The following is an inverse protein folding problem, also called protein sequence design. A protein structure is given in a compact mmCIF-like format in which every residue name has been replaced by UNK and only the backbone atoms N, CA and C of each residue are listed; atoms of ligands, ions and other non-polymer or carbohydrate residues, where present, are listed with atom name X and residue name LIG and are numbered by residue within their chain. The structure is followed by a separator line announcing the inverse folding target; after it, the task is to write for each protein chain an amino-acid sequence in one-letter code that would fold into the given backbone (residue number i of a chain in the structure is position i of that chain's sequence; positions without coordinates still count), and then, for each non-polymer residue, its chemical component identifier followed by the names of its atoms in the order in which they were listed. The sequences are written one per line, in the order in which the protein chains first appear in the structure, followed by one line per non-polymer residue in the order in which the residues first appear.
data_IF_353555015823
#
_entry.id   IF_353555015823
#
_cell.length_a   1.000
_cell.length_b   1.000
_cell.length_c   1.000
_cell.angle_alpha   90.00
_cell.angle_beta   90.00
_cell.angle_gamma   90.00
#
_symmetry.space_group_name_H-M   'P 1'
#
loop_
_entity.id
_entity.type
_entity.pdbx_description
1 polymer ?
#
# COMPACT_ATOMS: atom_id res chain seq x y z
N UNK A 1 -7.60 30.42 1.77
CA UNK A 1 -6.14 30.66 2.55
C UNK A 1 -5.94 31.50 3.31
N UNK A 2 -5.64 31.83 4.82
CA UNK A 2 -5.63 33.30 5.15
C UNK A 2 -4.70 34.08 5.49
N UNK A 3 -5.32 35.19 5.47
CA UNK A 3 -4.25 36.47 5.39
C UNK A 3 -3.77 36.70 6.82
N UNK A 4 -4.07 36.04 7.64
CA UNK A 4 -4.19 36.65 9.02
C UNK A 4 -2.61 35.20 9.78
N UNK A 5 -1.71 35.89 10.20
CA UNK A 5 -0.88 34.85 10.75
C UNK A 5 -1.44 33.59 11.92
N UNK A 6 -2.24 34.51 13.15
CA UNK A 6 -2.63 33.57 14.08
C UNK A 6 -3.69 32.66 13.06
N UNK A 7 -4.79 32.79 12.72
CA UNK A 7 -5.67 32.42 12.16
C UNK A 7 -5.00 31.23 11.21
N UNK A 8 -4.03 31.40 10.22
CA UNK A 8 -3.47 30.53 9.70
C UNK A 8 -2.39 29.35 10.51
N UNK A 9 -1.93 29.64 11.97
CA UNK A 9 -1.52 29.54 12.93
C UNK A 9 -2.66 28.02 13.54
N UNK A 10 -3.67 28.62 13.68
CA UNK A 10 -4.87 27.68 14.42
C UNK A 10 -4.97 26.74 13.49
N UNK A 11 -5.72 27.23 12.25
CA UNK A 11 -5.84 26.51 10.91
C UNK A 11 -4.79 25.24 10.74
N UNK A 12 -3.29 25.12 10.72
CA UNK A 12 -2.66 24.39 10.20
C UNK A 12 -2.21 23.43 11.54
N UNK A 13 -2.98 24.21 12.76
CA UNK A 13 -2.83 22.88 14.11
C UNK A 13 -3.97 22.21 14.15
N UNK A 14 -4.99 22.27 13.62
CA UNK A 14 -6.52 21.60 13.85
C UNK A 14 -6.37 20.70 12.30
N UNK A 15 -5.62 21.18 11.67
CA UNK A 15 -5.13 20.16 10.29
C UNK A 15 -4.63 18.77 10.44
N UNK A 16 -3.19 19.04 11.59
CA UNK A 16 -2.09 18.43 12.13
C UNK A 16 -2.98 17.46 12.95
N UNK A 17 -4.00 18.12 13.92
CA UNK A 17 -4.72 17.10 15.09
C UNK A 17 -5.51 16.37 14.08
N UNK A 18 -5.95 16.85 13.07
CA UNK A 18 -7.22 16.26 12.35
C UNK A 18 -6.02 14.99 11.67
N UNK A 19 -5.17 15.22 10.94
CA UNK A 19 -4.43 14.21 10.31
C UNK A 19 -3.81 13.17 11.57
N UNK A 20 -3.24 13.38 12.42
CA UNK A 20 -3.08 12.34 13.57
C UNK A 20 -3.97 11.63 14.01
N UNK A 21 -5.15 12.78 14.30
CA UNK A 21 -6.27 11.58 14.50
C UNK A 21 -6.68 10.48 13.57
N UNK A 22 -6.66 10.77 12.03
CA UNK A 22 -7.22 10.41 10.65
C UNK A 22 -5.92 9.03 11.13
N UNK A 23 -4.80 9.04 11.00
CA UNK A 23 -3.52 8.27 11.12
C UNK A 23 -3.64 7.23 12.78
N UNK A 24 -3.86 7.74 13.62
CA UNK A 24 -4.16 6.63 14.38
C UNK A 24 -5.54 5.65 14.20
N UNK A 25 -6.70 6.53 13.92
CA UNK A 25 -7.73 5.80 13.18
C UNK A 25 -7.81 4.70 11.84
N UNK A 26 -7.24 4.68 11.24
CA UNK A 26 -6.22 4.02 10.12
C UNK A 26 -5.54 2.84 10.67
N UNK A 27 -4.72 2.98 11.75
CA UNK A 27 -3.82 2.45 11.55
C UNK A 27 -4.70 1.44 13.13
N UNK A 28 -5.53 1.66 13.92
CA UNK A 28 -6.25 0.32 14.61
C UNK A 28 -7.26 -0.01 13.72
N UNK A 29 -8.19 0.51 12.62
CA UNK A 29 -8.47 -0.66 12.05
C UNK A 29 -8.32 -0.89 11.11
N UNK A 30 -6.92 -0.92 10.90
CA UNK A 30 -5.90 -1.94 9.62
C UNK A 30 -5.35 -3.41 10.88
N UNK A 31 -4.94 -2.96 12.31
CA UNK A 31 -4.58 -4.23 13.12
C UNK A 31 -5.89 -4.42 13.36
N UNK A 32 -6.67 -4.14 13.82
CA UNK A 32 -8.35 -5.12 14.03
C UNK A 32 -8.68 -5.73 12.58
N UNK A 33 -8.57 -5.44 11.56
CA UNK A 33 -8.49 -6.37 10.03
C UNK A 33 -7.82 -6.97 9.81
N UNK A 34 -5.98 -6.90 10.25
CA UNK A 34 -5.24 -8.05 10.25
C UNK A 34 -5.39 -9.09 11.16
N UNK A 35 -6.07 -8.84 12.23
CA UNK A 35 -6.11 -9.61 13.20
C UNK A 35 -7.45 -10.37 13.01
N UNK A 36 -8.59 -10.36 12.38
CA UNK A 36 -9.74 -10.97 11.43
C UNK A 36 -8.56 -11.83 10.62
N UNK A 37 -8.16 -11.31 9.40
CA UNK A 37 -7.37 -12.35 8.46
C UNK A 37 -6.39 -13.25 9.00
N UNK A 38 -5.56 -13.06 10.40
CA UNK A 38 -4.79 -13.88 10.73
C UNK A 38 -5.18 -15.23 11.55
N UNK A 39 -6.47 -14.93 11.75
CA UNK A 39 -7.79 -16.26 12.44
C UNK A 39 -7.60 -17.31 11.23
N UNK A 40 -7.40 -16.69 10.21
CA UNK A 40 -7.50 -17.69 9.21
C UNK A 40 -6.43 -18.12 8.51
N UNK A 41 -6.51 -18.87 6.95
CA UNK A 41 -5.78 -18.51 5.84
C UNK A 41 -6.31 -17.11 5.14
N UNK A 42 -4.99 -16.74 4.30
CA UNK A 42 -5.48 -15.88 3.46
C UNK A 42 -5.95 -16.09 2.52
N UNK A 43 -7.13 -15.86 2.12
CA UNK A 43 -8.06 -16.08 0.79
C UNK A 43 -7.60 -15.05 -0.34
N UNK A 44 -8.20 -15.70 -1.34
CA UNK A 44 -7.99 -14.66 -2.37
C UNK A 44 -8.83 -13.20 -2.61
N UNK A 45 -9.57 -13.09 -1.41
CA UNK A 45 -10.31 -11.44 -1.29
C UNK A 45 -10.56 -11.48 -0.05
N UNK A 46 -9.75 -10.15 0.42
CA UNK A 46 -9.76 -10.02 2.19
C UNK A 46 -10.99 -9.54 2.16
N UNK A 47 -11.49 -9.72 3.42
CA UNK A 47 -12.74 -8.51 3.99
C UNK A 47 -12.49 -7.75 5.28
N UNK A 48 -13.02 -6.81 6.01
CA UNK A 48 -13.24 -6.53 7.52
C UNK A 48 -14.60 -5.43 7.01
N UNK A 49 -15.40 -5.47 8.14
CA UNK A 49 -16.00 -4.82 8.19
C UNK A 49 -16.70 -4.94 9.46
N UNK A 50 -16.69 -3.40 10.20
CA UNK A 50 -17.12 -2.99 12.09
C UNK A 50 -17.62 -1.62 11.70
N UNK A 51 -18.41 -1.60 12.77
CA UNK A 51 -19.46 -0.47 13.18
C UNK A 51 -18.34 1.13 13.65
N UNK A 52 -17.15 0.50 14.29
CA UNK A 52 -16.00 1.55 14.45
C UNK A 52 -14.98 1.89 13.61
N UNK A 53 -15.42 1.59 12.25
CA UNK A 53 -14.80 1.81 10.90
C UNK A 53 -15.68 3.09 10.27
N UNK A 54 -14.85 4.13 10.52
CA UNK A 54 -15.54 5.33 9.73
C UNK A 54 -15.13 5.69 8.10
N UNK A 55 -16.37 5.32 7.86
CA UNK A 55 -16.46 6.03 5.91
C UNK A 55 -15.09 6.54 5.12
N UNK A 56 -14.52 7.14 5.95
CA UNK A 56 -13.48 8.02 6.00
C UNK A 56 -12.04 7.78 5.74
N UNK A 57 -11.82 6.43 6.29
CA UNK A 57 -10.70 5.63 6.43
C UNK A 57 -10.65 4.18 6.14
N UNK A 58 -12.03 4.13 5.51
CA UNK A 58 -11.92 2.34 4.98
C UNK A 58 -11.37 1.86 3.44
N UNK A 59 -11.15 3.24 2.73
CA UNK A 59 -10.45 2.93 1.56
C UNK A 59 -8.98 3.02 1.97
N UNK A 60 -8.51 3.75 3.16
CA UNK A 60 -6.75 3.52 3.56
C UNK A 60 -6.35 2.14 4.19
N UNK A 61 -7.22 2.03 4.89
CA UNK A 61 -7.37 0.48 5.34
C UNK A 61 -7.22 -0.45 3.65
N UNK A 62 -7.81 -0.34 3.10
CA UNK A 62 -8.11 -1.29 2.16
C UNK A 62 -6.63 -1.56 1.33
N UNK A 63 -6.37 -0.27 1.01
CA UNK A 63 -4.70 -0.09 0.18
C UNK A 63 -3.79 -0.74 1.21
N UNK A 64 -3.98 -0.31 2.85
CA UNK A 64 -2.49 -1.36 3.14
C UNK A 64 -2.85 -2.77 3.60
N UNK A 65 -4.18 -3.03 3.24
CA UNK A 65 -3.98 -4.88 3.21
C UNK A 65 -3.75 -5.17 1.69
N UNK A 66 -4.00 -4.33 0.64
CA UNK A 66 -3.68 -4.96 -0.69
C UNK A 66 -1.91 -4.45 -0.82
N UNK A 67 -1.22 -3.53 -0.36
CA UNK A 67 0.06 -3.46 0.42
C UNK A 67 0.63 -4.40 0.63
N UNK A 68 -0.46 -4.85 1.54
CA UNK A 68 0.93 -5.64 2.76
C UNK A 68 0.51 -7.69 2.01
N UNK A 69 -0.71 -7.49 1.73
CA UNK A 69 -1.18 -9.14 1.67
C UNK A 69 -1.07 -9.74 -0.23
N UNK A 70 -0.87 -8.34 -1.05
CA UNK A 70 -0.99 -8.51 -2.67
C UNK A 70 -2.60 -9.25 -2.79
N UNK A 71 -3.25 -9.05 -2.71
CA UNK A 71 -4.77 -9.20 -2.30
C UNK A 71 -5.93 -8.47 -2.59
N UNK A 72 -6.68 -8.43 -3.40
CA UNK A 72 -7.98 -7.24 -3.67
C UNK A 72 -8.64 -7.70 -2.20
N UNK A 73 -9.15 -6.40 -1.51
CA UNK A 73 -9.35 -5.67 -0.03
C UNK A 73 -10.29 -4.97 -0.62
N UNK A 74 -11.72 -5.48 0.60
CA UNK A 74 -13.07 -4.69 0.80
C UNK A 74 -13.01 -4.39 2.26
N UNK A 75 -13.22 -3.25 2.56
CA UNK A 75 -12.87 -2.61 3.96
C UNK A 75 -14.25 -1.92 3.78
N UNK A 76 -15.01 -2.10 5.14
CA UNK A 76 -16.71 -1.41 4.97
C UNK A 76 -17.13 -1.37 6.67
N UNK A 77 -17.74 0.29 6.52
CA UNK A 77 -18.39 0.60 7.56
C UNK A 77 -19.88 0.49 7.94
N UNK A 78 -20.33 -0.41 9.28
CA UNK A 78 -20.83 -0.45 9.22
C UNK A 78 -22.10 0.56 9.94
N UNK A 79 -22.87 1.42 8.98
CA UNK A 79 -24.09 2.46 9.53
C UNK A 79 -25.36 1.75 9.22
N UNK A 80 -25.63 1.32 10.65
CA UNK A 80 -26.96 0.77 10.70
C UNK A 80 -27.33 -0.18 9.87
N UNK A 81 -28.68 -0.25 9.37
CA UNK A 81 -28.73 -1.24 7.96
C UNK A 81 -27.96 -1.30 6.74
N UNK A 82 -26.85 -0.40 6.71
CA UNK A 82 -26.03 -0.16 5.26
C UNK A 82 -24.60 -0.10 5.60
N UNK A 83 -24.07 -1.07 4.99
CA UNK A 83 -22.56 -1.08 4.74
C UNK A 83 -22.23 -0.24 3.92
N UNK A 84 -21.00 0.74 3.97
CA UNK A 84 -20.39 1.33 2.85
C UNK A 84 -18.82 0.86 3.06
N UNK A 85 -18.85 0.48 1.73
CA UNK A 85 -17.63 -0.08 1.46
C UNK A 85 -16.63 0.71 0.82
N UNK A 86 -14.93 0.45 0.66
CA UNK A 86 -14.13 0.55 -0.21
C UNK A 86 -13.47 -0.57 -0.70
N UNK A 87 -13.48 -0.73 -1.78
CA UNK A 87 -12.49 -1.77 -2.70
C UNK A 87 -11.03 -1.15 -2.94
N UNK A 88 -10.17 -2.13 -2.93
CA UNK A 88 -9.11 -2.00 -3.67
C UNK A 88 -8.38 -3.28 -4.17
N UNK A 89 -7.64 -3.21 -5.46
CA UNK A 89 -7.36 -4.16 -5.90
C UNK A 89 -6.25 -4.38 -6.47
N UNK A 90 -5.34 -5.65 -6.87
CA UNK A 90 -4.37 -5.66 -7.71
C UNK A 90 -4.15 -5.83 -9.42
N UNK A 91 -3.26 -5.85 -9.86
CA UNK A 91 -3.52 -5.60 -11.44
C UNK A 91 -4.26 -7.07 -11.93
N UNK A 92 -4.14 -8.05 -11.23
CA UNK A 92 -4.57 -9.26 -12.01
C UNK A 92 -6.19 -9.93 -11.35
N UNK A 93 -6.74 -8.69 -10.90
CA UNK A 93 -8.25 -8.48 -10.64
C UNK A 93 -9.58 -7.19 -10.63
N UNK A 94 -9.68 -7.33 -11.84
CA UNK A 94 -10.89 -5.75 -11.77
C UNK A 94 -11.87 -5.75 -10.81
N UNK A 95 -11.77 -5.34 -9.52
CA UNK A 95 -12.90 -5.53 -8.59
C UNK A 95 -14.39 -4.46 -9.26
N UNK A 96 -13.74 -3.73 -9.77
CA UNK A 96 -15.79 -3.16 -10.71
C UNK A 96 -16.56 -3.88 -11.17
N UNK A 97 -15.82 -4.88 -12.26
CA UNK A 97 -16.37 -6.02 -12.91
C UNK A 97 -17.13 -7.16 -11.81
N UNK A 98 -16.10 -7.37 -10.78
CA UNK A 98 -16.87 -8.40 -10.32
C UNK A 98 -17.94 -7.81 -8.99
N UNK A 99 -18.13 -6.04 -9.02
CA UNK A 99 -18.76 -5.39 -8.46
C UNK A 99 -20.42 -5.75 -9.20
N UNK A 100 -20.13 -5.50 -10.19
CA UNK A 100 -21.19 -5.31 -11.73
C UNK A 100 -21.68 -6.66 -11.77
N UNK A 101 -20.85 -8.22 -11.66
CA UNK A 101 -21.60 -9.43 -11.51
C UNK A 101 -22.48 -9.75 -10.03
N UNK A 102 -22.54 -8.87 -8.82
CA UNK A 102 -23.13 -8.85 -7.96
C UNK A 102 -24.17 -7.65 -7.75
N UNK A 103 -24.39 -7.22 -9.09
CA UNK A 103 -25.16 -5.53 -8.82
C UNK A 103 -26.86 -5.96 -8.06
N UNK A 104 -27.20 -7.23 -8.24
CA UNK A 104 -28.19 -7.23 -7.65
C UNK A 104 -28.17 -7.54 -6.39
N UNK A 105 -27.24 -7.33 -5.39
CA UNK A 105 -27.32 -7.29 -3.78
C UNK A 105 -26.92 -6.22 -3.60
N UNK A 106 -26.49 -5.26 -4.32
CA UNK A 106 -26.36 -3.82 -4.44
C UNK A 106 -27.08 -2.45 -4.25
N UNK A 107 -26.87 -1.61 -3.59
CA UNK A 107 -28.13 -0.36 -3.83
C UNK A 107 -27.28 0.38 -4.34
N UNK A 108 -25.70 0.76 -4.46
CA UNK A 108 -25.34 1.38 -5.19
C UNK A 108 -23.70 0.51 -5.70
N UNK A 109 -23.13 0.87 -6.63
CA UNK A 109 -21.77 0.36 -6.57
C UNK A 109 -21.11 1.31 -8.07
N UNK A 110 -19.82 1.48 -7.92
CA UNK A 110 -18.89 2.01 -8.91
C UNK A 110 -17.28 2.45 -8.53
N UNK A 111 -16.45 2.44 -9.92
CA UNK A 111 -15.14 2.84 -9.47
C UNK A 111 -14.49 2.45 -10.92
N UNK A 112 -13.13 1.63 -10.54
CA UNK A 112 -12.02 1.72 -11.57
C UNK A 112 -11.60 0.16 -11.49
N UNK A 113 -10.74 -0.29 -12.23
CA UNK A 113 -10.31 -1.72 -12.20
C UNK A 113 -9.30 -1.37 -10.55
N UNK A 114 -8.81 -0.72 -10.20
CA UNK A 114 -8.11 -0.99 -8.76
C UNK A 114 -9.04 -0.46 -7.28
N UNK A 115 -9.80 -0.02 -8.06
CA UNK A 115 -10.38 1.15 -6.31
C UNK A 115 -11.95 1.34 -7.19
N UNK A 116 -13.04 0.81 -6.42
CA UNK A 116 -14.47 0.83 -6.42
C UNK A 116 -14.59 1.11 -4.66
N UNK A 117 -15.80 1.27 -4.78
CA UNK A 117 -17.00 1.44 -3.54
C UNK A 117 -18.43 0.82 -3.64
N UNK A 118 -19.12 0.39 -2.95
CA UNK A 118 -20.15 -0.11 -3.00
C UNK A 118 -21.25 0.20 -1.98
N UNK A 119 -22.51 0.37 -1.57
CA UNK A 119 -23.87 0.27 -0.50
C UNK A 119 -24.19 -0.81 -0.56
N UNK A 120 -24.29 -1.96 0.59
CA UNK A 120 -24.90 -2.73 0.94
C UNK A 120 -26.05 -2.85 1.37
N UNK A 121 -27.31 -3.52 2.05
CA UNK A 121 -28.00 -3.85 3.06
C UNK A 121 -27.90 -4.47 3.49
N UNK A 122 -27.27 -4.43 5.13
CA UNK A 122 -26.54 -5.55 6.16
C UNK A 122 -26.59 -7.13 5.78
N UNK A 123 -28.18 -7.78 5.68
CA UNK A 123 -28.32 -8.34 5.03
C UNK A 123 -28.15 -9.18 4.15
N UNK A 124 -27.40 -8.57 2.94
CA UNK A 124 -26.90 -9.47 2.06
C UNK A 124 -25.20 -9.59 2.09
N UNK A 125 -24.67 -8.85 3.26
CA UNK A 125 -23.06 -9.17 3.52
C UNK A 125 -22.43 -9.99 2.91
N UNK A 126 -23.24 -10.81 3.50
CA UNK A 126 -22.93 -12.56 3.67
C UNK A 126 -22.84 -13.08 2.06
N UNK A 127 -24.34 -13.05 1.63
CA UNK A 127 -24.14 -13.62 0.06
C UNK A 127 -23.20 -12.64 -0.86
N UNK A 128 -22.96 -11.27 -0.69
CA UNK A 128 -22.18 -10.39 -1.71
C UNK A 128 -20.63 -10.82 -1.22
N UNK A 129 -19.96 -11.25 -0.06
CA UNK A 129 -19.28 -11.74 -0.14
C UNK A 129 -18.83 -13.09 -0.65
N UNK A 130 -19.71 -14.20 -0.44
CA UNK A 130 -19.00 -15.66 -0.75
C UNK A 130 -19.43 -15.74 -2.30
N UNK A 131 -20.24 -14.81 -3.09
CA UNK A 131 -20.41 -14.66 -4.50
C UNK A 131 -18.83 -13.87 -4.87
N UNK A 132 -18.45 -12.74 -4.54
CA UNK A 132 -17.25 -12.02 -4.69
C UNK A 132 -15.77 -13.12 -4.55
N UNK A 133 -16.11 -14.08 -3.39
CA UNK A 133 -15.05 -14.69 -2.97
C UNK A 133 -15.27 -15.67 -4.38
N UNK A 134 -15.69 -16.68 -4.58
CA UNK A 134 -16.07 -17.15 -5.76
C UNK A 134 -15.74 -16.58 -6.74
N UNK A 135 -16.09 -15.55 -7.32
CA UNK A 135 -15.44 -14.88 -8.29
C UNK A 135 -13.82 -14.46 -8.57
N UNK A 136 -13.33 -13.88 -7.17
CA UNK A 136 -12.37 -13.91 -7.28
C UNK A 136 -11.23 -15.47 -6.97
N UNK A 137 -11.58 -16.30 -6.29
CA UNK A 137 -11.55 -17.62 -6.59
C UNK A 137 -10.88 -17.81 -8.10
N UNK A 138 -12.34 -18.16 -9.26
CA UNK A 138 -11.76 -17.70 -10.09
C UNK A 138 -11.14 -17.35 -11.40
N UNK A 139 -11.32 -15.98 -10.88
CA UNK A 139 -9.96 -15.07 -11.66
C UNK A 139 -8.66 -15.06 -11.39
N UNK A 140 -8.70 -15.81 -10.01
CA UNK A 140 -6.81 -15.55 -9.41
C UNK A 140 -6.63 -16.67 -9.27
N UNK A 141 -6.90 -17.94 -9.46
CA UNK A 141 -6.40 -19.49 -9.40
C UNK A 141 -5.46 -19.87 -10.07
N UNK A 142 -4.56 -20.12 -9.88
CA UNK A 142 -3.26 -21.01 -10.37
C UNK A 142 -2.39 -19.62 -10.68
N UNK A 143 -2.73 -18.13 -10.38
CA UNK A 143 -1.94 -16.93 -10.45
C UNK A 143 -0.76 -16.43 -9.30
N UNK A 144 0.17 -16.31 -9.86
CA UNK A 144 1.55 -16.19 -8.79
C UNK A 144 1.26 -14.69 -8.50
N UNK A 145 0.39 -14.71 -7.45
CA UNK A 145 0.43 -13.49 -6.22
C UNK A 145 1.32 -12.61 -5.42
N UNK A 146 2.37 -12.22 -6.04
CA UNK A 146 3.49 -11.23 -5.85
C UNK A 146 3.42 -10.44 -6.62
N UNK A 147 3.47 -9.26 -5.85
CA UNK A 147 3.59 -7.91 -6.62
C UNK A 147 5.04 -7.69 -6.95
N UNK A 148 4.82 -7.61 -8.24
CA UNK A 148 5.74 -7.09 -9.20
C UNK A 148 6.52 -5.57 -9.37
N UNK A 149 7.73 -5.77 -9.57
CA UNK A 149 8.71 -4.42 -9.69
C UNK A 149 8.92 -3.82 -11.02
N UNK A 150 8.38 -2.93 -11.72
CA UNK A 150 8.92 -3.09 -13.01
C UNK A 150 10.24 -2.01 -12.88
N UNK A 151 11.30 -2.59 -13.25
CA UNK A 151 12.61 -1.83 -13.57
C UNK A 151 12.56 -1.43 -14.78
N UNK A 152 13.02 0.07 -14.88
CA UNK A 152 13.37 0.81 -16.52
C UNK A 152 14.85 0.44 -16.92
N UNK A 153 15.56 0.47 -15.97
CA UNK A 153 16.71 0.29 -16.03
C UNK A 153 17.87 -0.63 -15.02
N UNK A 154 18.47 -1.78 -15.55
CA UNK A 154 19.81 -2.23 -14.70
C UNK A 154 20.84 -1.53 -14.94
N UNK A 155 21.54 -1.15 -14.07
CA UNK A 155 23.21 -0.21 -14.06
C UNK A 155 24.35 -1.31 -13.36
N UNK A 156 25.32 -0.91 -13.85
CA UNK A 156 26.22 -1.68 -13.34
C UNK A 156 26.84 -0.47 -11.72
N UNK A 157 27.99 -1.18 -11.03
CA UNK A 157 27.89 -0.52 -10.00
C UNK A 157 28.60 1.06 -10.29
N UNK A 158 29.41 0.67 -11.25
CA UNK A 158 30.32 2.08 -11.34
C UNK A 158 29.60 3.13 -12.56
N UNK A 159 28.56 2.66 -12.41
CA UNK A 159 27.23 3.87 -13.07
C UNK A 159 26.86 4.08 -12.48
N UNK A 160 26.28 4.13 -10.84
CA UNK A 160 25.69 4.80 -10.06
C UNK A 160 26.62 5.75 -9.67
N UNK A 161 27.10 6.99 -10.04
CA UNK A 161 27.32 8.12 -9.78
C UNK A 161 26.59 9.30 -9.38
N UNK A 162 27.16 10.09 -8.55
CA UNK A 162 26.04 11.43 -8.40
C UNK A 162 25.60 12.18 -9.57
N UNK A 163 26.20 11.60 -10.84
CA UNK A 163 25.91 12.47 -12.40
C UNK A 163 24.79 11.95 -12.67
N UNK A 164 24.06 10.79 -12.24
CA UNK A 164 22.67 10.29 -12.47
C UNK A 164 21.52 11.48 -12.39
N UNK A 165 21.48 11.85 -11.06
CA UNK A 165 20.50 12.68 -10.61
C UNK A 165 20.38 13.71 -11.08
N UNK A 166 21.08 15.04 -12.09
CA UNK A 166 20.53 15.72 -12.54
C UNK A 166 20.05 15.28 -14.10
N UNK A 167 20.42 14.06 -14.88
CA UNK A 167 19.75 13.44 -15.65
C UNK A 167 18.39 13.36 -15.36
N UNK A 168 18.09 12.33 -14.46
CA UNK A 168 16.47 12.08 -14.17
C UNK A 168 15.90 13.29 -13.42
N UNK A 169 16.30 14.69 -13.41
CA UNK A 169 15.79 15.57 -12.93
C UNK A 169 15.04 16.23 -14.37
N UNK A 170 15.98 15.97 -15.56
CA UNK A 170 15.28 16.45 -16.56
C UNK A 170 14.19 15.74 -17.14
N UNK A 171 13.42 14.30 -16.27
CA UNK A 171 12.03 13.90 -16.82
C UNK A 171 11.36 14.30 -15.62
N UNK A 172 11.44 15.35 -14.89
CA UNK A 172 10.38 15.50 -14.60
C UNK A 172 9.52 16.62 -15.19
N UNK A 173 8.06 16.97 -14.66
CA UNK A 173 7.59 16.62 -13.59
C UNK A 173 7.11 14.75 -13.97
N UNK A 174 7.34 14.09 -12.57
CA UNK A 174 7.14 13.09 -12.85
C UNK A 174 5.62 13.23 -12.06
N UNK A 175 4.53 11.57 -12.11
CA UNK A 175 3.54 11.23 -11.96
C UNK A 175 2.84 11.00 -12.59
N UNK A 176 1.46 10.85 -12.78
CA UNK A 176 0.40 10.15 -13.46
C UNK A 176 0.85 10.27 -14.77
N UNK A 177 0.85 8.84 -15.65
CA UNK A 177 1.41 8.95 -17.25
C UNK A 177 3.03 9.30 -17.08
N UNK A 178 3.87 9.29 -16.44
CA UNK A 178 5.11 9.81 -16.15
C UNK A 178 5.66 9.78 -15.16
N UNK A 179 5.51 8.23 -14.84
CA UNK A 179 6.19 8.09 -13.13
C UNK A 179 8.29 8.06 -13.11
N UNK A 180 7.97 7.85 -12.22
CA UNK A 180 8.89 7.96 -11.63
C UNK A 180 10.36 6.91 -12.09
N UNK A 181 11.45 7.37 -13.05
CA UNK A 181 12.26 5.87 -13.31
C UNK A 181 12.77 5.04 -11.75
N UNK A 182 12.70 3.82 -12.44
CA UNK A 182 12.92 3.05 -11.67
C UNK A 182 14.43 2.20 -11.96
N UNK A 183 15.21 2.51 -11.17
CA UNK A 183 16.50 1.86 -11.97
C UNK A 183 17.15 1.26 -10.82
N UNK A 184 17.97 -0.33 -10.90
CA UNK A 184 18.21 -0.96 -10.01
C UNK A 184 19.65 -2.01 -10.18
N UNK A 185 20.39 -2.01 -9.09
CA UNK A 185 21.94 -2.63 -9.28
C UNK A 185 21.50 -3.98 -8.51
N UNK A 186 21.57 -5.68 -9.25
CA UNK A 186 21.88 -6.69 -8.34
C UNK A 186 23.46 -7.34 -8.52
N UNK A 187 22.76 -8.08 -7.00
CA UNK A 187 24.42 -9.19 -6.34
C UNK A 187 25.05 -8.20 -5.96
N UNK A 188 24.71 -6.77 -5.43
CA UNK A 188 25.56 -5.81 -4.38
C UNK A 188 25.71 -6.14 -3.12
N UNK A 189 27.12 -6.08 -2.49
CA UNK A 189 27.01 -6.41 -1.34
C UNK A 189 27.11 -4.93 -0.21
N UNK A 190 26.57 -5.14 1.15
CA UNK A 190 25.95 -3.88 1.68
C UNK A 190 26.83 -3.70 2.72
N UNK A 191 27.80 -2.69 3.58
CA UNK A 191 27.72 -2.76 4.35
C UNK A 191 27.65 -1.22 5.89
N UNK A 192 28.15 -1.38 6.88
CA UNK A 192 27.79 -0.36 7.68
C UNK A 192 26.09 -0.24 7.49
N UNK A 193 25.67 -0.95 7.67
CA UNK A 193 23.85 -0.86 7.94
C UNK A 193 23.22 -1.04 9.53
N UNK A 194 22.72 0.32 9.50
CA UNK A 194 22.27 0.60 10.53
C UNK A 194 20.74 0.97 10.49
N UNK A 195 20.25 0.65 11.40
CA UNK A 195 18.31 1.21 11.84
C UNK A 195 18.39 2.76 12.18
N UNK A 196 17.66 3.00 11.59
CA UNK A 196 17.64 4.53 11.69
C UNK A 196 16.10 5.08 12.11
N UNK A 197 16.25 6.31 12.32
CA UNK A 197 14.48 6.85 12.61
C UNK A 197 14.22 6.84 13.85
N UNK A 198 12.84 7.46 14.45
CA UNK A 198 13.16 7.56 15.76
C UNK A 198 12.07 6.16 16.25
N UNK A 199 11.43 5.07 15.51
CA UNK A 199 10.97 3.63 15.58
C UNK A 199 12.05 2.41 14.80
N UNK A 200 13.09 3.30 14.16
CA UNK A 200 14.02 2.55 13.70
C UNK A 200 13.51 1.09 12.77
N UNK A 201 12.90 1.75 11.81
CA UNK A 201 11.59 1.04 10.67
C UNK A 201 12.81 1.15 9.44
N UNK A 202 13.73 2.36 9.43
CA UNK A 202 14.42 2.39 8.12
C UNK A 202 16.01 1.77 8.20
N UNK A 203 16.37 1.12 7.15
CA UNK A 203 17.98 1.41 7.19
C UNK A 203 18.54 2.29 6.53
N UNK A 204 19.88 2.63 6.79
CA UNK A 204 20.79 3.23 6.28
C UNK A 204 22.22 2.18 6.09
N UNK A 205 22.67 2.44 4.85
CA UNK A 205 24.26 1.57 4.98
C UNK A 205 24.92 2.16 3.53
N UNK A 206 26.12 1.54 3.63
CA UNK A 206 26.84 1.95 2.40
C UNK A 206 26.89 0.63 1.12
N UNK A 207 27.12 1.12 -0.15
CA UNK A 207 27.18 -0.01 -1.22
C UNK A 207 28.88 0.26 -1.94
N UNK A 208 29.26 -0.80 -1.52
CA UNK A 208 30.57 -0.87 -1.45
C UNK A 208 31.45 -0.63 -3.16
N UNK A 209 32.00 -0.01 -3.55
CA UNK A 209 32.55 0.08 -4.82
C UNK A 209 31.63 1.11 -5.96
N UNK A 210 30.78 1.72 -5.27
CA UNK A 210 29.72 2.88 -5.41
C UNK A 210 30.30 4.15 -5.01
N UNK A 211 29.85 5.60 -5.90
CA UNK A 211 30.47 6.36 -5.94
C UNK A 211 29.26 7.60 -4.72
N UNK A 212 28.03 6.50 -4.53
CA UNK A 212 27.24 7.02 -3.63
C UNK A 212 27.73 7.02 -2.04
N UNK A 213 28.24 7.74 -1.16
CA UNK A 213 28.43 7.27 0.24
C UNK A 213 27.39 6.86 0.91
N UNK A 214 25.96 7.07 1.05
CA UNK A 214 25.10 6.24 2.10
C UNK A 214 23.54 5.73 0.88
N UNK A 215 22.99 4.95 1.23
CA UNK A 215 22.07 4.85 0.84
C UNK A 215 21.10 4.71 2.05
N UNK A 216 19.72 4.78 2.04
CA UNK A 216 18.43 5.12 3.00
C UNK A 216 17.39 4.28 2.47
N UNK A 217 16.83 2.98 2.86
CA UNK A 217 15.75 2.18 2.69
C UNK A 217 14.39 2.53 3.60
N UNK A 218 14.13 2.63 3.25
CA UNK A 218 12.83 3.23 4.14
C UNK A 218 11.92 1.74 4.07
N UNK A 219 11.16 1.91 5.73
CA UNK A 219 10.51 0.75 5.94
C UNK A 219 10.69 -0.36 5.48
N UNK A 220 12.40 -1.11 5.47
CA UNK A 220 12.81 -2.16 5.47
C UNK A 220 13.57 -2.50 6.79
N UNK A 221 13.51 -2.16 7.46
CA UNK A 221 13.81 -2.90 9.26
C UNK A 221 14.63 -4.20 9.15
N UNK A 222 13.52 -4.89 8.70
CA UNK A 222 13.00 -6.51 8.40
C UNK A 222 14.74 -7.12 8.21
N UNK A 223 15.05 -6.48 7.34
CA UNK A 223 16.50 -6.94 6.23
C UNK A 223 17.91 -6.88 7.10
N UNK A 224 17.35 -6.41 8.30
CA UNK A 224 18.72 -5.83 9.33
C UNK A 224 19.34 -7.11 9.68
N UNK A 225 18.38 -8.02 10.34
CA UNK A 225 18.84 -9.37 11.43
C UNK A 225 19.55 -10.00 9.97
N UNK A 226 18.66 -10.62 9.20
CA UNK A 226 19.22 -11.33 8.00
C UNK A 226 20.50 -10.67 7.47
N UNK A 227 20.44 -9.22 6.66
CA UNK A 227 22.07 -8.93 6.44
C UNK A 227 23.14 -8.83 7.92
N UNK A 228 22.78 -8.96 8.94
CA UNK A 228 23.57 -9.27 10.50
C UNK A 228 23.99 -10.49 10.04
N UNK A 229 23.42 -11.52 10.01
CA UNK A 229 23.28 -13.07 10.33
C UNK A 229 23.68 -13.69 8.92
N UNK A 230 24.16 -13.63 7.98
CA UNK A 230 23.85 -13.77 6.85
C UNK A 230 24.90 -13.45 5.80
N UNK A 231 24.78 -11.84 5.81
CA UNK A 231 25.79 -11.14 5.05
C UNK A 231 25.02 -11.40 3.45
N UNK A 232 24.02 -11.58 2.82
CA UNK A 232 23.35 -12.12 1.85
C UNK A 232 24.19 -10.79 0.73
N UNK A 233 23.71 -10.97 -0.10
CA UNK A 233 23.94 -9.86 -1.47
C UNK A 233 22.76 -9.72 -1.92
N UNK A 234 22.55 -8.14 -2.18
CA UNK A 234 20.89 -7.71 -2.42
C UNK A 234 20.54 -7.40 -3.71
N UNK A 235 19.82 -7.32 -4.12
CA UNK A 235 19.07 -6.75 -5.67
C UNK A 235 18.63 -5.15 -4.68
N UNK A 236 18.86 -3.98 -5.61
CA UNK A 236 18.52 -2.85 -4.62
C UNK A 236 17.62 -1.87 -5.95
N UNK A 237 16.69 -1.54 -5.64
CA UNK A 237 16.07 -0.93 -6.24
C UNK A 237 15.59 0.78 -5.94
N UNK A 238 16.01 1.37 -6.75
CA UNK A 238 15.58 2.79 -6.28
C UNK A 238 15.41 3.72 -7.65
#
# INVERSE_FOLDING_TARGET
VSEKMEEAGLLAQELDDQNTNRQKATRNAQEKAEDSILAGEVSNLISSFDEEYSSGIVGLVASKLVEHYYRPAIVGSIEGEFIRASCRSINEFHITRALDECADLLLRHGGHSMAAGFTVHKDFKDQLLDKLMVIADRELDGIDLRPTLKIDIELLLEEVTPRIYPELEKLQPTGMGNPAVLLALKNVDLADMQQIGKEKTHLRFKVPGSQVEQAIAFNQSQWYETWLSQRPKFDLAF
#
